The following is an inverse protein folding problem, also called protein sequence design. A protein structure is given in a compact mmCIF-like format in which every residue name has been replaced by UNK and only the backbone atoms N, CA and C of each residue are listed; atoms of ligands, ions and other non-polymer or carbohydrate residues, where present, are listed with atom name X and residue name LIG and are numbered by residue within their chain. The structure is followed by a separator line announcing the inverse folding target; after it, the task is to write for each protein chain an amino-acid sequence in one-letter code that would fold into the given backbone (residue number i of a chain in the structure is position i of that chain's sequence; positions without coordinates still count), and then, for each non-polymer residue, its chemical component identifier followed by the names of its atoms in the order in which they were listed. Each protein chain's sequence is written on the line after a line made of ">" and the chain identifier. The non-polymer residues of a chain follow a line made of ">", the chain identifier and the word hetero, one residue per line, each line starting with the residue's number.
data_IF_196557974051
#
_entry.id   IF_196557974051
#
_cell.length_a   1.000
_cell.length_b   1.000
_cell.length_c   1.000
_cell.angle_alpha   90.00
_cell.angle_beta   90.00
_cell.angle_gamma   90.00
#
_symmetry.space_group_name_H-M   'P 1'
#
loop_
_entity.id
_entity.type
_entity.pdbx_description
1 polymer ?
#
# COMPACT_ATOMS: atom_id res chain seq x y z
N UNK A 1 1.33 12.81 -38.98
CA UNK A 1 2.00 12.58 -37.89
C UNK A 1 1.46 12.58 -36.36
N UNK A 2 0.77 13.70 -36.40
CA UNK A 2 0.12 14.30 -35.07
C UNK A 2 -0.80 13.22 -34.49
N UNK A 3 -1.55 13.12 -35.72
CA UNK A 3 -2.78 11.55 -35.40
C UNK A 3 -1.73 10.38 -34.81
N UNK A 4 -0.83 10.08 -34.87
CA UNK A 4 -0.57 8.74 -34.75
C UNK A 4 0.63 9.00 -33.01
N UNK A 5 1.29 10.30 -33.12
CA UNK A 5 1.54 10.54 -31.63
C UNK A 5 -0.04 10.72 -30.79
N UNK A 6 -0.89 11.42 -30.88
CA UNK A 6 -1.98 10.98 -30.04
C UNK A 6 -2.34 10.14 -29.50
N UNK A 7 -2.32 8.77 -30.80
CA UNK A 7 -2.82 7.19 -30.16
C UNK A 7 -1.87 6.70 -29.64
N UNK A 8 -0.53 7.14 -29.87
CA UNK A 8 0.58 6.66 -28.98
C UNK A 8 0.32 6.91 -27.59
N UNK A 9 0.17 7.96 -27.13
CA UNK A 9 -0.37 8.27 -26.21
C UNK A 9 -1.09 8.39 -25.17
N UNK A 10 -2.14 7.96 -25.62
CA UNK A 10 -3.53 7.23 -25.60
C UNK A 10 -3.43 5.87 -25.21
N UNK A 11 -2.70 5.26 -26.10
CA UNK A 11 -2.41 4.01 -25.78
C UNK A 11 -1.75 3.76 -24.56
N UNK A 12 -0.58 4.64 -24.30
CA UNK A 12 0.45 4.47 -23.16
C UNK A 12 -0.49 4.98 -21.84
N UNK A 13 -0.82 5.97 -21.95
CA UNK A 13 -2.08 6.47 -20.73
C UNK A 13 -2.69 5.20 -20.48
N UNK A 14 -3.39 4.23 -21.66
CA UNK A 14 -4.75 3.08 -21.25
C UNK A 14 -3.36 2.38 -20.41
N UNK A 15 -2.68 1.90 -21.07
CA UNK A 15 -1.87 0.72 -20.79
C UNK A 15 -1.11 1.03 -19.45
N UNK A 16 -0.61 2.12 -19.09
CA UNK A 16 0.35 2.47 -18.12
C UNK A 16 -0.41 2.55 -16.89
N UNK A 17 -2.45 2.61 -16.69
CA UNK A 17 -3.12 2.64 -16.28
C UNK A 17 -3.58 1.53 -15.35
N UNK A 18 -3.76 0.79 -16.71
CA UNK A 18 -4.22 -0.71 -16.43
C UNK A 18 -2.65 -1.64 -15.61
N UNK A 19 -1.72 -1.56 -16.00
CA UNK A 19 -0.74 -2.41 -16.14
C UNK A 19 0.05 -1.46 -14.38
N UNK A 20 0.20 -0.50 -14.29
CA UNK A 20 0.73 -0.46 -13.00
C UNK A 20 0.04 -0.35 -11.58
N UNK A 21 -0.92 -0.65 -11.66
CA UNK A 21 -1.56 -1.43 -10.02
C UNK A 21 -1.59 -2.80 -10.44
N UNK A 22 -1.20 -3.49 -11.21
CA UNK A 22 -0.63 -4.85 -11.20
C UNK A 22 0.49 -4.82 -10.79
N UNK A 23 1.43 -4.37 -11.19
CA UNK A 23 2.96 -4.22 -10.90
C UNK A 23 3.15 -4.09 -9.54
N UNK A 24 2.37 -2.80 -9.08
CA UNK A 24 2.68 -2.10 -7.86
C UNK A 24 2.28 -3.61 -6.86
N UNK A 25 1.05 -3.76 -7.13
CA UNK A 25 0.26 -4.56 -6.17
C UNK A 25 1.74 -6.03 -6.10
N UNK A 26 2.32 -6.37 -7.26
CA UNK A 26 3.27 -7.40 -7.09
C UNK A 26 4.31 -6.88 -6.62
N UNK A 27 5.11 -6.07 -6.45
CA UNK A 27 6.26 -5.55 -6.36
C UNK A 27 5.57 -5.24 -4.30
N UNK A 28 4.63 -4.85 -4.22
CA UNK A 28 4.60 -5.00 -2.41
C UNK A 28 4.39 -6.04 -2.06
N UNK A 29 3.82 -7.58 -2.44
CA UNK A 29 3.61 -8.96 -1.99
C UNK A 29 4.84 -8.94 -1.93
N UNK A 30 6.09 -9.08 -2.75
CA UNK A 30 7.19 -9.55 -2.81
C UNK A 30 8.29 -8.49 -2.38
N UNK A 31 8.23 -7.67 -1.71
CA UNK A 31 9.02 -6.66 -1.34
C UNK A 31 8.93 -6.30 0.40
N UNK A 32 7.70 -5.82 0.52
CA UNK A 32 7.31 -5.33 1.95
C UNK A 32 6.79 -6.56 2.69
N UNK A 33 6.15 -7.31 1.91
CA UNK A 33 5.51 -9.16 2.45
C UNK A 33 7.00 -9.75 2.53
N UNK A 34 8.35 -9.68 2.84
CA UNK A 34 9.03 -10.82 3.53
C UNK A 34 7.67 -12.13 4.23
N UNK A 35 8.08 -13.36 4.50
CA UNK A 35 6.96 -13.85 4.64
C UNK A 35 6.77 -13.57 5.84
N UNK A 36 5.62 -12.30 5.81
CA UNK A 36 4.69 -11.58 6.84
C UNK A 36 3.62 -12.42 6.72
N UNK A 37 2.93 -14.01 7.80
CA UNK A 37 1.92 -14.19 7.14
C UNK A 37 0.44 -13.57 7.24
N UNK A 38 0.39 -13.26 5.77
CA UNK A 38 -1.04 -13.24 5.19
C UNK A 38 -2.11 -14.44 5.80
N UNK A 39 -1.40 -15.33 5.67
CA UNK A 39 -1.81 -16.76 6.00
C UNK A 39 -2.42 -16.52 7.75
N UNK A 40 -1.84 -15.70 8.90
CA UNK A 40 -2.18 -14.98 10.17
C UNK A 40 -3.70 -14.76 9.82
N UNK A 41 -3.64 -14.02 9.09
CA UNK A 41 -5.14 -12.86 8.81
C UNK A 41 -5.94 -13.92 8.17
N UNK A 42 -5.88 -14.32 7.17
CA UNK A 42 -6.85 -15.57 6.45
C UNK A 42 -6.91 -16.81 6.87
N UNK A 43 -6.21 -17.21 8.07
CA UNK A 43 -6.57 -19.01 8.67
C UNK A 43 -7.60 -18.25 9.46
N UNK A 44 -9.22 -18.97 8.76
CA UNK A 44 -10.17 -19.52 9.51
C UNK A 44 -10.42 -20.09 10.25
N UNK A 45 -9.46 -21.20 10.48
CA UNK A 45 -9.46 -22.04 11.46
C UNK A 45 -8.80 -22.15 12.67
N UNK A 46 -9.41 -21.64 13.89
CA UNK A 46 -8.62 -21.91 15.11
C UNK A 46 -9.60 -22.83 15.54
N UNK A 47 -8.37 -23.35 16.18
CA UNK A 47 -8.30 -25.08 16.96
C UNK A 47 -8.29 -24.62 18.97
N UNK A 48 -9.79 -24.30 19.12
CA UNK A 48 -9.92 -23.63 20.64
C UNK A 48 -9.19 -25.36 21.46
N UNK A 49 -7.95 -25.11 22.04
CA UNK A 49 -7.48 -26.44 23.03
C UNK A 49 -7.87 -26.51 24.14
N UNK A 50 -7.99 -24.94 24.58
CA UNK A 50 -8.03 -24.89 26.36
C UNK A 50 -9.93 -24.81 26.43
N UNK A 51 -9.46 -25.06 27.79
CA UNK A 51 -11.70 -25.17 28.42
C UNK A 51 -11.41 -23.98 29.01
N UNK A 52 -12.41 -22.75 28.50
CA UNK A 52 -12.69 -21.79 28.57
C UNK A 52 -13.86 -21.70 29.02
N UNK A 53 -14.63 -20.41 29.30
CA UNK A 53 -16.04 -19.99 29.79
C UNK A 53 -16.44 -19.76 28.22
N UNK A 54 -17.72 -20.54 28.66
CA UNK A 54 -18.31 -19.94 26.94
C UNK A 54 -18.18 -18.36 26.62
N UNK A 55 -18.41 -17.59 27.75
CA UNK A 55 -18.84 -16.62 27.46
C UNK A 55 -16.98 -15.72 27.46
N UNK A 56 -16.03 -16.18 27.70
CA UNK A 56 -14.69 -15.35 27.53
C UNK A 56 -14.43 -16.33 25.76
N UNK A 57 -14.63 -17.32 25.90
CA UNK A 57 -14.09 -18.15 24.29
C UNK A 57 -15.17 -17.12 23.23
N UNK A 58 -16.13 -16.90 23.48
CA UNK A 58 -17.18 -15.71 22.51
C UNK A 58 -16.42 -14.48 22.30
N UNK A 59 -16.25 -14.05 23.10
CA UNK A 59 -15.35 -12.83 23.24
C UNK A 59 -14.00 -12.41 22.70
N UNK A 60 -13.48 -13.96 22.73
CA UNK A 60 -11.32 -13.97 22.50
C UNK A 60 -12.19 -14.00 20.91
N UNK A 61 -12.99 -14.79 20.64
CA UNK A 61 -13.22 -15.04 19.20
C UNK A 61 -14.09 -13.37 17.84
N UNK A 62 -14.64 -12.73 18.79
CA UNK A 62 -15.09 -11.62 18.48
C UNK A 62 -14.26 -10.70 18.52
N UNK A 63 -12.95 -10.23 19.38
CA UNK A 63 -12.09 -9.67 19.39
C UNK A 63 -10.95 -10.20 18.35
N UNK A 64 -10.88 -11.67 18.10
CA UNK A 64 -9.81 -12.07 16.97
C UNK A 64 -10.58 -11.66 15.28
N UNK A 65 -11.94 -11.54 15.56
CA UNK A 65 -12.56 -11.05 14.45
C UNK A 65 -12.47 -9.92 13.93
N UNK A 66 -12.49 -8.94 15.18
CA UNK A 66 -11.86 -7.28 14.49
C UNK A 66 -10.92 -6.90 14.75
N UNK A 67 -9.71 -7.81 14.89
CA UNK A 67 -8.43 -7.41 14.54
C UNK A 67 -8.22 -8.20 13.60
N UNK A 68 -8.63 -9.13 13.49
CA UNK A 68 -8.20 -9.16 11.38
C UNK A 68 -8.89 -7.98 10.42
N UNK A 69 -10.13 -7.52 10.66
CA UNK A 69 -10.79 -6.90 9.74
C UNK A 69 -9.95 -5.45 10.22
N UNK A 70 -9.62 -4.97 11.26
CA UNK A 70 -8.41 -3.68 11.28
C UNK A 70 -7.05 -4.00 10.71
N UNK A 71 -6.30 -5.17 10.75
CA UNK A 71 -5.21 -5.93 10.28
C UNK A 71 -5.36 -5.35 8.60
N UNK A 72 -6.40 -5.96 7.71
CA UNK A 72 -7.16 -6.54 6.45
C UNK A 72 -7.09 -4.70 5.62
N UNK A 73 -7.54 -3.66 6.93
CA UNK A 73 -7.90 -2.43 6.31
C UNK A 73 -6.48 -1.71 6.62
N UNK A 74 -5.73 -1.80 7.49
CA UNK A 74 -4.57 -0.97 6.86
C UNK A 74 -3.53 -1.51 6.09
N UNK A 75 -3.46 -3.18 5.93
CA UNK A 75 -3.17 -3.73 4.67
C UNK A 75 -3.33 -2.97 3.19
N UNK A 76 -4.80 -3.20 3.14
CA UNK A 76 -5.29 -2.27 1.90
C UNK A 76 -5.08 -1.05 1.72
N UNK A 77 -5.26 -0.08 2.88
CA UNK A 77 -5.04 0.93 2.87
C UNK A 77 -3.18 1.07 2.23
N UNK A 78 -2.31 0.75 3.00
CA UNK A 78 -1.25 0.74 2.78
C UNK A 78 -0.58 0.32 1.04
N UNK A 79 -1.45 -1.01 0.72
CA UNK A 79 -1.47 -0.69 -0.84
C UNK A 79 -1.56 0.17 -1.94
N UNK A 80 -2.87 0.61 -1.40
CA UNK A 80 -3.48 1.19 -2.30
C UNK A 80 -2.56 2.70 -2.52
N UNK A 81 -1.98 3.60 -0.94
CA UNK A 81 -1.44 4.15 -1.08
C UNK A 81 0.08 3.87 -1.58
N UNK A 82 0.79 3.04 -2.28
CA UNK A 82 1.93 2.46 -2.22
C UNK A 82 1.65 2.50 -3.58
N UNK A 83 0.79 1.96 -4.60
CA UNK A 83 0.27 1.91 -5.91
C UNK A 83 0.16 3.28 -6.31
N UNK A 84 -0.19 4.73 -5.63
CA UNK A 84 -0.89 5.50 -5.74
C UNK A 84 0.63 6.18 -6.30
N UNK A 85 1.63 6.16 -5.32
CA UNK A 85 3.16 6.96 -5.03
C UNK A 85 3.75 6.21 -6.00
N UNK A 86 4.14 4.82 -6.25
CA UNK A 86 4.50 4.55 -7.61
C UNK A 86 4.15 4.80 -9.02
N UNK A 87 2.65 5.28 -9.08
CA UNK A 87 1.90 5.59 -10.32
C UNK A 87 2.55 7.49 -10.66
N UNK A 88 2.56 8.30 -9.57
CA UNK A 88 3.20 9.39 -9.69
C UNK A 88 4.69 8.95 -9.96
N UNK A 89 5.00 8.56 -9.31
CA UNK A 89 6.67 8.60 -9.50
C UNK A 89 7.05 8.26 -10.74
N UNK A 90 6.64 7.39 -11.21
CA UNK A 90 6.61 6.92 -13.17
C UNK A 90 6.02 7.95 -13.87
N UNK A 91 4.74 8.46 -13.45
CA UNK A 91 4.35 9.26 -14.43
C UNK A 91 5.28 10.42 -14.53
N UNK A 92 6.06 10.81 -13.27
CA UNK A 92 6.86 11.71 -12.90
C UNK A 92 8.42 11.81 -14.12
N UNK A 93 8.43 10.87 -14.11
CA UNK A 93 9.78 10.08 -14.39
C UNK A 93 9.58 10.29 -16.08
N UNK A 94 8.63 9.69 -16.93
CA UNK A 94 8.33 9.79 -17.97
C UNK A 94 8.05 10.95 -18.24
N UNK A 95 7.15 11.55 -17.98
CA UNK A 95 7.40 13.27 -18.77
C UNK A 95 8.20 14.19 -18.23
N UNK A 96 9.01 13.46 -17.45
CA UNK A 96 10.76 14.18 -17.47
C UNK A 96 11.40 13.33 -18.63
N UNK A 97 11.15 12.68 -18.94
CA UNK A 97 12.15 12.11 -20.44
C UNK A 97 11.20 12.81 -21.53
N UNK A 98 10.24 12.87 -21.77
CA UNK A 98 9.62 13.65 -23.03
C UNK A 98 9.66 14.58 -22.75
N UNK A 99 9.54 15.17 -21.76
CA UNK A 99 10.38 17.06 -21.50
C UNK A 99 11.63 17.40 -21.93
N UNK A 100 12.73 16.32 -21.79
CA UNK A 100 13.91 16.50 -22.00
C UNK A 100 14.46 16.12 -23.81
N UNK A 101 13.59 15.07 -23.97
CA UNK A 101 13.81 15.13 -25.70
C UNK A 101 13.10 16.11 -26.49
N UNK A 102 11.76 16.65 -26.08
CA UNK A 102 11.42 18.17 -26.70
C UNK A 102 12.05 18.99 -26.31
N UNK A 103 12.96 19.13 -25.47
CA UNK A 103 13.65 20.12 -25.28
C UNK A 103 15.27 20.01 -26.42
N UNK A 104 15.73 18.76 -26.26
CA UNK A 104 16.84 18.39 -27.45
C UNK A 104 16.51 18.76 -28.87
N UNK A 105 15.17 18.39 -29.21
CA UNK A 105 14.48 18.93 -30.41
C UNK A 105 14.51 20.48 -30.72
N UNK A 106 13.93 20.98 -29.84
CA UNK A 106 13.95 22.66 -29.53
C UNK A 106 15.56 23.22 -29.74
N UNK A 107 16.44 22.58 -28.93
CA UNK A 107 17.71 23.45 -28.89
C UNK A 107 18.27 23.16 -30.22
N UNK A 108 17.91 21.71 -31.20
CA UNK A 108 18.95 21.92 -32.09
C UNK A 108 18.53 22.55 -33.48
N UNK A 109 17.32 23.54 -33.33
CA UNK A 109 16.41 23.68 -34.68
C UNK A 109 15.99 25.47 -34.40
N UNK A 110 16.70 25.83 -32.86
CA UNK A 110 16.18 26.56 -32.38
C UNK A 110 14.66 26.51 -32.09
N UNK A 111 14.41 27.83 -30.74
CA UNK A 111 12.89 27.90 -30.36
C UNK A 111 11.80 28.33 -31.74
N UNK A 112 12.39 29.31 -32.33
CA UNK A 112 11.32 29.80 -33.58
C UNK A 112 11.24 29.09 -34.89
N UNK A 113 12.35 28.17 -35.35
CA UNK A 113 11.88 27.07 -36.07
C UNK A 113 11.70 26.09 -35.57
N UNK A 114 11.24 25.66 -34.12
CA UNK A 114 10.77 24.53 -33.95
C UNK A 114 8.85 24.33 -34.29
N UNK A 115 8.79 23.05 -34.17
CA UNK A 115 7.70 22.83 -34.29
C UNK A 115 6.51 23.33 -33.28
N UNK A 116 5.66 23.89 -33.48
CA UNK A 116 4.15 24.18 -32.56
C UNK A 116 3.78 23.12 -31.24
N UNK A 117 4.23 22.06 -32.24
CA UNK A 117 3.62 20.27 -31.68
C UNK A 117 4.49 20.34 -30.61
N UNK A 118 6.00 20.43 -30.48
CA UNK A 118 6.78 20.16 -29.76
C UNK A 118 7.18 21.00 -28.78
N UNK A 119 6.96 22.69 -29.17
CA UNK A 119 6.91 23.22 -27.91
C UNK A 119 5.85 22.80 -26.95
N UNK A 120 4.58 22.91 -27.42
CA UNK A 120 2.99 22.27 -26.97
C UNK A 120 3.49 21.03 -25.73
N UNK A 121 4.00 20.37 -26.70
CA UNK A 121 4.36 18.58 -25.81
C UNK A 121 5.49 19.52 -24.76
N UNK A 122 6.61 19.49 -24.74
CA UNK A 122 7.07 20.07 -24.06
C UNK A 122 7.05 21.05 -22.96
N UNK A 123 6.09 22.06 -23.03
CA UNK A 123 5.70 22.66 -22.06
C UNK A 123 4.32 22.30 -21.22
N UNK A 124 3.68 21.08 -21.92
CA UNK A 124 3.13 20.16 -21.05
C UNK A 124 3.53 19.00 -20.37
N UNK A 125 4.35 18.65 -20.40
CA UNK A 125 4.93 17.53 -20.01
C UNK A 125 6.06 17.94 -18.89
N UNK A 126 6.29 19.19 -19.04
CA UNK A 126 7.41 20.07 -17.67
C UNK A 126 6.24 20.16 -16.70
N UNK A 127 4.92 20.88 -17.30
CA UNK A 127 3.78 20.93 -16.10
C UNK A 127 3.46 19.90 -15.24
N UNK A 128 3.34 18.96 -15.94
CA UNK A 128 2.62 17.18 -15.49
C UNK A 128 3.84 16.91 -14.65
N UNK A 129 5.36 17.17 -14.77
CA UNK A 129 6.42 16.40 -14.33
C UNK A 129 6.44 17.25 -12.87
N UNK A 130 6.11 18.78 -13.03
CA UNK A 130 6.53 19.90 -12.03
C UNK A 130 5.25 19.21 -10.92
N UNK A 131 3.94 19.29 -11.43
CA UNK A 131 2.84 19.26 -10.50
C UNK A 131 2.99 17.47 -9.54
N UNK A 132 3.23 16.20 -10.59
CA UNK A 132 3.53 14.82 -9.51
C UNK A 132 4.96 14.59 -9.00
N UNK A 133 5.95 15.77 -8.84
CA UNK A 133 6.91 15.20 -8.36
C UNK A 133 6.67 16.43 -7.04
N UNK A 134 5.93 17.40 -6.97
CA UNK A 134 5.36 17.96 -5.57
C UNK A 134 3.79 17.08 -4.63
N UNK A 135 3.44 15.86 -5.37
CA UNK A 135 2.29 15.18 -4.93
C UNK A 135 2.60 14.31 -4.00
N UNK A 136 4.07 13.33 -3.71
CA UNK A 136 3.94 12.53 -2.76
C UNK A 136 4.39 13.36 -1.45
N UNK A 137 4.92 14.47 -1.30
CA UNK A 137 5.46 15.59 -0.34
C UNK A 137 4.08 15.64 0.54
N UNK A 138 3.36 16.69 -0.79
CA UNK A 138 2.03 17.20 -0.39
C UNK A 138 0.97 16.45 0.05
N UNK A 139 0.92 15.07 -0.01
CA UNK A 139 0.07 13.83 0.48
C UNK A 139 1.08 13.61 1.86
N UNK A 140 1.90 13.52 2.14
CA UNK A 140 3.04 12.32 2.85
C UNK A 140 2.69 11.24 2.75
N UNK A 141 2.77 10.88 1.25
CA UNK A 141 2.74 9.33 1.56
C UNK A 141 3.47 8.71 1.77
N UNK A 142 4.51 8.68 2.34
CA UNK A 142 5.52 7.87 2.83
C UNK A 142 4.99 7.66 4.52
N UNK A 143 4.86 8.90 5.13
CA UNK A 143 4.67 8.65 6.60
C UNK A 143 2.99 7.52 6.59
N UNK A 144 2.20 7.94 6.07
CA UNK A 144 0.88 7.38 6.04
C UNK A 144 1.34 5.87 5.56
N UNK A 145 2.17 5.47 4.77
CA UNK A 145 2.73 4.37 4.50
C UNK A 145 3.09 3.29 5.32
N UNK A 146 4.61 4.26 5.98
CA UNK A 146 4.93 3.69 7.39
C UNK A 146 3.77 3.25 8.55
N UNK A 147 2.85 4.68 8.94
CA UNK A 147 1.67 4.25 9.50
C UNK A 147 1.00 3.39 9.63
N UNK A 148 0.47 3.14 8.35
CA UNK A 148 -0.02 1.89 8.16
C UNK A 148 0.42 0.50 7.99
N UNK A 149 1.67 0.59 7.65
CA UNK A 149 2.24 -0.52 7.85
C UNK A 149 3.02 -1.03 9.55
N UNK A 150 3.35 0.08 10.26
CA UNK A 150 3.45 0.31 12.00
C UNK A 150 2.09 -1.01 12.22
N UNK A 151 0.93 -0.06 12.31
CA UNK A 151 -0.51 -0.73 12.76
C UNK A 151 -1.17 -2.18 12.54
N UNK A 152 -0.35 -2.35 11.04
CA UNK A 152 -0.76 -3.57 10.39
C UNK A 152 0.25 -4.88 11.07
N UNK A 153 1.42 -4.06 11.65
CA UNK A 153 2.24 -5.16 12.42
C UNK A 153 1.77 -5.47 14.02
N UNK A 154 0.99 -4.67 14.84
CA UNK A 154 0.70 -4.40 15.93
C UNK A 154 -0.49 -5.58 15.87
N UNK A 155 -1.64 -4.97 14.99
CA UNK A 155 -2.72 -5.99 15.01
C UNK A 155 -2.21 -7.49 14.63
N UNK A 156 -1.20 -7.78 13.99
CA UNK A 156 -1.13 -8.66 13.62
C UNK A 156 0.02 -9.82 14.68
N UNK A 157 0.51 -8.45 15.18
CA UNK A 157 1.37 -9.36 16.62
C UNK A 157 -0.20 -10.14 17.41
N UNK A 158 -0.89 -9.06 17.94
CA UNK A 158 -2.23 -9.33 18.62
C UNK A 158 -2.99 -10.21 18.41
N UNK A 159 -2.88 -10.69 16.68
CA UNK A 159 -3.53 -12.03 16.08
C UNK A 159 -2.91 -12.75 16.41
N UNK A 160 -1.65 -12.90 16.76
CA UNK A 160 -1.07 -14.37 16.45
C UNK A 160 -0.86 -14.53 18.40
N UNK A 161 -0.51 -13.63 19.34
CA UNK A 161 -0.89 -13.75 20.39
C UNK A 161 -2.13 -14.43 20.79
N UNK A 162 -3.44 -13.66 20.48
CA UNK A 162 -4.59 -14.43 20.92
C UNK A 162 -4.93 -15.56 20.56
N UNK A 163 -4.47 -16.22 19.00
CA UNK A 163 -4.39 -17.15 18.87
C UNK A 163 -3.83 -18.50 19.53
N UNK A 164 -2.54 -17.86 19.84
CA UNK A 164 -1.37 -18.63 20.55
C UNK A 164 -1.96 -18.96 21.99
N UNK A 165 -2.84 -18.02 22.74
CA UNK A 165 -3.49 -18.17 23.85
C UNK A 165 -4.79 -19.21 23.95
N UNK A 166 -5.46 -19.21 22.61
CA UNK A 166 -6.40 -19.96 22.47
C UNK A 166 -6.22 -21.43 22.34
N UNK A 167 -4.82 -21.48 21.61
CA UNK A 167 -4.45 -23.05 21.56
C UNK A 167 -3.38 -23.63 22.59
N UNK A 168 -3.32 -22.99 23.44
CA UNK A 168 -1.87 -23.03 24.66
C UNK A 168 -2.55 -22.60 25.95
N UNK A 169 -3.90 -21.67 26.27
CA UNK A 169 -3.25 -21.71 27.26
C UNK A 169 -2.82 -20.44 28.23
N UNK A 170 -1.69 -19.77 27.52
CA UNK A 170 -0.09 -19.52 28.27
C UNK A 170 -0.38 -17.88 27.73
N UNK A 171 -0.70 -16.91 27.57
CA UNK A 171 0.48 -15.58 27.78
C UNK A 171 1.81 -15.55 27.01
N UNK A 172 2.41 -14.71 26.61
CA UNK A 172 4.04 -14.49 26.08
C UNK A 172 4.71 -13.88 26.82
N UNK A 173 4.19 -13.22 27.59
CA UNK A 173 4.80 -12.49 29.09
C UNK A 173 4.63 -12.81 30.30
N UNK A 174 4.29 -14.49 30.44
CA UNK A 174 4.94 -15.35 31.94
C UNK A 174 3.55 -15.43 32.60
N UNK A 175 3.29 -16.24 33.06
CA UNK A 175 2.22 -16.91 34.11
C UNK A 175 0.86 -17.00 33.56
N UNK A 176 0.08 -17.95 33.96
CA UNK A 176 -1.78 -18.26 33.37
C UNK A 176 -2.02 -17.31 34.22
N UNK A 177 -1.92 -16.08 33.25
CA UNK A 177 -3.08 -15.40 33.67
C UNK A 177 -4.55 -16.05 33.17
N UNK A 178 -5.29 -15.33 34.46
CA UNK A 178 -6.93 -15.35 34.40
C UNK A 178 -6.99 -14.76 33.01
N UNK A 179 -8.11 -16.07 32.20
CA UNK A 179 -8.84 -15.21 30.95
C UNK A 179 -9.23 -14.25 30.62
N UNK A 180 -10.02 -13.86 31.80
CA UNK A 180 -10.76 -12.61 32.03
C UNK A 180 -9.81 -11.55 32.11
N UNK A 181 -8.69 -11.44 32.69
CA UNK A 181 -7.51 -10.55 32.48
C UNK A 181 -6.47 -10.46 31.41
N UNK A 182 -6.61 -11.82 30.18
CA UNK A 182 -6.38 -11.73 29.06
C UNK A 182 -7.33 -11.04 28.01
N UNK A 183 -8.74 -11.37 28.08
CA UNK A 183 -9.44 -10.13 27.36
C UNK A 183 -9.41 -9.10 27.74
N UNK A 184 -9.38 -8.83 28.44
CA UNK A 184 -9.15 -6.93 28.87
C UNK A 184 -7.91 -6.50 28.46
N UNK A 185 -6.74 -7.03 28.82
CA UNK A 185 -5.61 -6.54 27.85
C UNK A 185 -5.74 -6.80 25.98
N UNK A 186 -6.17 -7.66 25.53
CA UNK A 186 -6.66 -7.25 24.24
C UNK A 186 -7.89 -6.36 24.23
N UNK A 187 -8.54 -6.08 24.97
CA UNK A 187 -9.65 -4.88 24.78
C UNK A 187 -9.01 -3.65 24.69
N UNK A 188 -7.64 -3.48 25.57
CA UNK A 188 -6.95 -2.19 25.77
C UNK A 188 -6.14 -1.82 24.41
N UNK A 189 -5.69 -2.64 23.67
CA UNK A 189 -4.78 -2.31 22.40
C UNK A 189 -5.90 -2.56 21.39
N UNK A 190 -6.41 -2.52 20.96
CA UNK A 190 -7.60 -2.65 20.19
C UNK A 190 -8.32 -1.03 20.17
#
# INVERSE_FOLDING_TARGET
>A
MQMVLTALIIIFAVLFNYYFPIVGKRMIEGYMIGPLPVTVVESDKVTVQISLNPGEQTRLLSQLQELRGRAKHHFQTMIFIYSVYYMVISLTLLSGVIAAVCLFLITRVGWPNSSLTVRNLFLSFTAVAAITSAYPAAFSHQDNIAQNKSRYLQYSALIREVQTYLATGRHQRGSVSDAGGFVLHVDSEI
#
